data_IF_219605221446
#
_entry.id   IF_219605221446
#
_cell.length_a   1.000
_cell.length_b   1.000
_cell.length_c   1.000
_cell.angle_alpha   90.00
_cell.angle_beta   90.00
_cell.angle_gamma   90.00
#
_symmetry.space_group_name_H-M   'P 1'
#
loop_
_entity.id
_entity.type
_entity.pdbx_description
1 polymer ?
#
# COMPACT_ATOMS: atom_id res chain seq x y z
N UNK A 1 55.77 42.36 -5.81
CA UNK A 1 54.96 41.71 -6.61
C UNK A 1 54.69 40.45 -5.89
N UNK A 2 53.25 40.79 -5.08
CA UNK A 2 52.71 39.28 -4.04
C UNK A 2 51.80 38.82 -4.66
N UNK A 3 51.93 37.05 -5.08
CA UNK A 3 50.93 36.77 -5.77
C UNK A 3 50.16 36.20 -4.60
N UNK A 4 48.75 36.59 -4.64
CA UNK A 4 47.45 35.98 -3.81
C UNK A 4 47.16 34.56 -4.21
N UNK A 5 47.50 33.37 -4.06
CA UNK A 5 46.65 31.93 -3.96
C UNK A 5 45.38 31.67 -3.73
N UNK A 6 45.06 31.58 -4.33
CA UNK A 6 43.42 31.18 -4.44
C UNK A 6 42.56 29.81 -3.87
N UNK A 7 42.61 29.83 -2.55
CA UNK A 7 42.11 28.47 -2.36
C UNK A 7 40.77 28.30 -2.90
N UNK A 8 40.65 27.29 -3.91
CA UNK A 8 39.47 26.92 -4.11
C UNK A 8 39.00 25.63 -3.31
N UNK A 9 38.15 26.39 -2.14
CA UNK A 9 37.37 25.27 -1.32
C UNK A 9 35.87 24.55 -2.03
N UNK A 10 36.67 23.33 -1.79
CA UNK A 10 35.55 21.91 -2.46
C UNK A 10 34.37 22.44 -1.42
N UNK A 11 32.80 22.53 -2.07
CA UNK A 11 31.73 22.67 -1.60
C UNK A 11 31.45 20.75 -1.03
N UNK A 12 31.37 20.40 -0.15
CA UNK A 12 30.61 19.53 0.20
C UNK A 12 29.38 19.07 -0.87
N UNK A 13 29.55 17.95 -1.69
CA UNK A 13 28.26 17.83 -2.06
C UNK A 13 27.14 17.24 -1.01
N UNK A 14 26.24 17.80 -1.26
CA UNK A 14 25.00 17.41 -0.27
C UNK A 14 24.72 15.87 -0.50
N UNK A 15 24.91 15.11 0.44
CA UNK A 15 24.60 13.67 0.15
C UNK A 15 23.11 13.56 -0.43
N UNK A 16 22.70 13.08 -1.31
CA UNK A 16 21.52 12.99 -2.19
C UNK A 16 20.77 12.21 -0.97
N UNK A 17 19.63 12.48 -0.36
CA UNK A 17 18.72 11.13 0.22
C UNK A 17 18.83 10.47 -0.73
N UNK A 18 17.96 8.99 -0.16
CA UNK A 18 17.44 7.93 -0.75
C UNK A 18 16.24 7.47 -1.17
N UNK A 19 15.59 6.87 -1.52
CA UNK A 19 14.31 6.77 -1.61
C UNK A 19 13.75 6.69 -0.24
N UNK A 20 12.68 7.05 0.15
CA UNK A 20 11.77 6.56 1.14
C UNK A 20 11.03 5.67 1.30
N UNK A 21 10.48 5.17 0.40
CA UNK A 21 9.97 3.64 -0.21
C UNK A 21 10.13 2.67 -1.93
N UNK A 22 10.22 1.59 -1.11
CA UNK A 22 9.92 1.20 -2.58
C UNK A 22 8.26 0.23 -2.83
N UNK A 23 8.03 0.50 -4.19
CA UNK A 23 6.92 0.09 -4.13
C UNK A 23 6.13 -1.49 -5.29
N UNK A 24 5.45 -1.93 -5.02
CA UNK A 24 5.14 -2.88 -6.28
C UNK A 24 4.05 -3.44 -6.15
N UNK A 25 3.25 -3.39 -7.26
CA UNK A 25 2.04 -3.53 -7.40
C UNK A 25 1.48 -4.47 -8.59
N UNK A 26 0.66 -5.50 -8.50
CA UNK A 26 0.23 -6.03 -9.64
C UNK A 26 -0.88 -6.70 -9.53
N UNK A 27 -1.56 -6.82 -10.99
CA UNK A 27 -2.73 -7.99 -11.04
C UNK A 27 -2.71 -8.98 -10.63
N UNK A 28 -3.26 -10.39 -10.18
CA UNK A 28 -2.86 -11.65 -10.19
C UNK A 28 -2.96 -12.48 -11.47
N UNK A 29 -3.52 -11.73 -12.27
CA UNK A 29 -3.63 -11.78 -14.11
C UNK A 29 -2.58 -10.64 -14.91
N UNK A 30 -2.07 -11.28 -15.75
CA UNK A 30 -2.13 -10.53 -17.02
C UNK A 30 -2.80 -10.60 -18.33
N UNK A 31 -4.06 -11.18 -17.91
CA UNK A 31 -5.00 -11.20 -19.07
C UNK A 31 -5.70 -10.00 -19.50
N UNK A 32 -5.44 -9.80 -20.34
CA UNK A 32 -6.82 -8.14 -20.49
C UNK A 32 -7.89 -8.61 -20.14
N UNK A 33 -8.90 -7.62 -19.54
CA UNK A 33 -10.58 -7.84 -19.07
C UNK A 33 -10.77 -8.84 -18.38
N UNK A 34 -9.74 -9.37 -17.47
CA UNK A 34 -10.23 -10.51 -16.65
C UNK A 34 -10.56 -10.10 -14.94
N UNK A 35 -11.25 -10.89 -14.61
CA UNK A 35 -11.40 -10.56 -13.41
C UNK A 35 -9.87 -10.71 -12.47
N UNK A 36 -9.80 -10.34 -11.55
CA UNK A 36 -8.43 -10.10 -11.23
C UNK A 36 -8.36 -9.99 -9.27
N UNK A 37 -7.28 -10.30 -8.87
CA UNK A 37 -7.12 -9.98 -7.52
C UNK A 37 -5.96 -8.92 -7.50
N UNK A 38 -5.24 -8.31 -6.61
CA UNK A 38 -4.27 -7.53 -6.37
C UNK A 38 -3.13 -7.71 -4.92
N UNK A 39 -1.98 -7.96 -5.71
CA UNK A 39 -0.96 -8.09 -4.67
C UNK A 39 -0.38 -6.70 -4.47
N UNK A 40 -0.48 -6.29 -3.28
CA UNK A 40 0.89 -4.76 -3.31
C UNK A 40 1.55 -5.07 -1.95
N UNK A 41 2.69 -4.47 -2.45
CA UNK A 41 4.04 -4.50 -1.31
C UNK A 41 4.94 -3.13 -1.58
N UNK A 42 5.06 -2.80 -0.11
CA UNK A 42 5.69 -1.51 0.26
C UNK A 42 6.86 -2.13 1.16
N UNK A 43 7.62 -1.16 1.33
CA UNK A 43 9.10 -0.90 1.94
C UNK A 43 9.51 0.22 2.01
N UNK A 44 8.68 0.35 3.75
CA UNK A 44 9.43 1.81 3.73
C UNK A 44 10.77 2.00 4.45
N UNK A 45 11.17 3.30 4.16
CA UNK A 45 13.36 3.31 4.28
C UNK A 45 13.12 4.90 4.90
N UNK A 46 14.10 4.65 5.88
CA UNK A 46 14.35 6.54 6.02
C UNK A 46 15.27 6.88 4.91
N UNK A 47 15.49 7.94 4.87
CA UNK A 47 15.99 8.59 3.62
C UNK A 47 17.67 8.54 4.04
N UNK A 48 18.02 8.87 4.87
CA UNK A 48 19.50 9.03 5.09
C UNK A 48 20.11 8.06 5.72
N UNK A 49 19.28 6.51 6.25
CA UNK A 49 19.72 5.67 6.63
C UNK A 49 18.76 4.30 6.54
N UNK A 50 18.88 3.51 5.83
CA UNK A 50 18.01 2.61 5.36
C UNK A 50 17.41 1.44 6.83
N UNK A 51 18.39 1.59 7.96
CA UNK A 51 18.08 0.87 8.97
C UNK A 51 17.50 1.44 9.98
N UNK A 52 17.60 3.20 10.28
CA UNK A 52 16.52 3.63 11.31
C UNK A 52 15.17 3.06 10.54
N UNK A 53 14.47 3.80 11.79
CA UNK A 53 13.05 3.56 11.65
C UNK A 53 12.53 4.57 10.42
N UNK A 54 11.55 3.99 9.60
CA UNK A 54 10.99 5.05 8.58
C UNK A 54 10.44 6.26 8.88
N UNK A 55 10.54 7.28 8.66
CA UNK A 55 9.61 7.95 8.46
C UNK A 55 7.78 7.71 8.59
N UNK A 56 6.56 8.04 9.60
CA UNK A 56 5.83 7.67 9.71
C UNK A 56 5.07 8.34 8.44
N UNK A 57 4.16 7.32 7.43
CA UNK A 57 3.73 7.60 6.46
C UNK A 57 2.19 7.95 7.17
N UNK A 58 1.27 8.79 6.06
CA UNK A 58 -0.16 9.69 6.71
C UNK A 58 -1.33 8.94 5.81
N UNK A 59 -0.74 9.36 4.92
CA UNK A 59 -1.60 8.88 3.62
C UNK A 59 -0.68 7.85 2.42
N UNK A 60 -1.44 7.39 1.78
CA UNK A 60 -1.21 6.34 0.50
C UNK A 60 -2.20 6.56 -0.38
N UNK A 61 -1.86 6.37 -2.16
CA UNK A 61 -2.46 6.92 -2.88
C UNK A 61 -2.24 5.97 -3.63
N UNK A 62 -3.15 4.98 -3.93
CA UNK A 62 -2.67 3.81 -5.38
C UNK A 62 -3.55 4.33 -6.72
N UNK A 63 -3.09 4.46 -7.65
CA UNK A 63 -3.60 5.12 -9.01
C UNK A 63 -3.38 4.04 -9.96
N UNK A 64 -4.06 2.91 -10.23
CA UNK A 64 -4.72 1.70 -10.98
C UNK A 64 -4.37 2.49 -12.90
N UNK A 65 -3.57 1.11 -13.57
CA UNK A 65 -3.91 1.16 -15.03
C UNK A 65 -5.20 1.84 -15.45
N UNK A 66 -5.41 2.87 -16.77
CA UNK A 66 -6.27 3.48 -17.18
C UNK A 66 -6.98 2.15 -17.83
N UNK A 67 -8.28 2.26 -17.13
CA UNK A 67 -9.48 1.04 -17.81
C UNK A 67 -9.24 -0.28 -17.17
N UNK A 68 -8.74 -0.15 -15.74
CA UNK A 68 -8.89 -0.86 -14.07
C UNK A 68 -10.43 -0.74 -14.13
N UNK A 69 -11.27 -1.56 -13.68
CA UNK A 69 -12.23 -1.20 -13.09
C UNK A 69 -12.66 -2.41 -11.84
N UNK A 70 -13.21 -1.42 -10.75
CA UNK A 70 -14.01 -1.89 -9.39
C UNK A 70 -15.30 -1.92 -9.64
N UNK A 71 -16.09 -2.46 -8.89
CA UNK A 71 -17.07 -3.29 -8.66
C UNK A 71 -17.78 -3.47 -7.26
N UNK A 72 -17.85 -2.64 -6.39
CA UNK A 72 -17.71 -2.66 -4.89
C UNK A 72 -19.30 -3.19 -4.56
N UNK A 73 -20.16 -3.61 -5.26
CA UNK A 73 -21.46 -4.02 -4.65
C UNK A 73 -21.50 -5.65 -5.26
N UNK A 74 -19.88 -6.08 -5.69
CA UNK A 74 -20.04 -7.90 -5.45
C UNK A 74 -19.43 -8.40 -4.21
N UNK A 75 -18.78 -7.48 -2.66
CA UNK A 75 -18.73 -7.50 -1.48
C UNK A 75 -19.61 -7.08 -0.65
N UNK A 76 -20.63 -7.66 0.15
CA UNK A 76 -21.28 -7.32 1.07
C UNK A 76 -20.29 -6.13 1.83
N UNK A 77 -20.93 -5.19 2.90
CA UNK A 77 -20.68 -4.20 3.70
C UNK A 77 -20.72 -4.16 4.91
N UNK A 78 -19.49 -4.08 5.79
CA UNK A 78 -19.48 -4.32 7.49
C UNK A 78 -19.95 -3.32 7.80
N UNK A 79 -20.65 -3.14 8.78
CA UNK A 79 -21.45 -1.81 8.84
C UNK A 79 -21.17 -1.72 10.63
N UNK A 80 -20.22 -2.36 11.19
CA UNK A 80 -19.64 -2.10 12.34
C UNK A 80 -19.05 -0.62 12.43
N UNK A 81 -19.24 0.23 13.63
CA UNK A 81 -18.15 1.32 14.12
C UNK A 81 -17.05 1.07 14.40
N UNK A 82 -16.02 1.83 14.15
CA UNK A 82 -14.47 1.49 14.16
C UNK A 82 -14.06 1.16 15.53
N UNK A 83 -14.74 1.83 16.79
CA UNK A 83 -15.06 1.22 17.89
C UNK A 83 -14.81 -0.20 17.92
N UNK A 84 -15.75 -0.52 17.70
CA UNK A 84 -16.23 -2.15 17.45
C UNK A 84 -15.34 -3.06 16.48
N UNK A 85 -14.97 -2.57 15.75
CA UNK A 85 -13.56 -3.13 14.81
C UNK A 85 -11.95 -2.99 15.88
N UNK A 86 -11.92 -1.88 16.57
CA UNK A 86 -11.15 -1.62 17.67
C UNK A 86 -11.04 -2.45 18.68
N UNK A 87 -11.99 -2.86 19.13
CA UNK A 87 -12.45 -3.87 20.44
C UNK A 87 -12.42 -5.19 19.69
N UNK A 88 -12.86 -5.77 19.04
CA UNK A 88 -13.37 -7.09 18.48
C UNK A 88 -12.25 -7.75 17.54
N UNK A 89 -11.33 -7.01 16.90
CA UNK A 89 -10.75 -6.81 15.64
C UNK A 89 -11.33 -7.89 14.54
N UNK A 90 -10.83 -8.88 13.45
CA UNK A 90 -11.04 -9.37 12.49
C UNK A 90 -12.81 -9.78 12.86
N UNK A 91 -13.12 -10.29 14.28
CA UNK A 91 -14.32 -11.04 14.32
C UNK A 91 -15.31 -10.04 14.27
N UNK A 92 -15.40 -9.15 14.55
CA UNK A 92 -16.44 -7.85 14.08
C UNK A 92 -17.07 -7.57 13.33
N UNK A 93 -16.25 -7.83 11.39
CA UNK A 93 -16.74 -7.90 10.75
C UNK A 93 -17.42 -9.07 9.84
N UNK A 94 -18.39 -9.94 9.45
CA UNK A 94 -19.17 -10.55 8.95
C UNK A 94 -17.76 -11.09 7.46
N UNK A 95 -17.08 -12.41 7.75
CA UNK A 95 -16.34 -12.97 6.85
C UNK A 95 -16.09 -12.24 5.17
N UNK A 96 -18.06 -12.69 4.53
CA UNK A 96 -18.55 -11.89 3.46
C UNK A 96 -17.85 -10.75 3.14
N UNK A 97 -17.60 -9.56 3.71
CA UNK A 97 -17.46 -8.33 3.89
C UNK A 97 -15.76 -8.04 4.06
N UNK A 98 -15.11 -9.47 3.47
CA UNK A 98 -13.58 -9.14 3.57
C UNK A 98 -13.09 -8.98 2.53
N UNK A 99 -12.39 -7.81 2.18
CA UNK A 99 -11.36 -7.95 0.50
C UNK A 99 -10.03 -8.82 0.35
N UNK A 100 -9.24 -8.64 1.75
CA UNK A 100 -7.88 -9.02 1.53
C UNK A 100 -7.35 -9.14 2.96
N UNK A 101 -6.13 -9.70 2.84
CA UNK A 101 -5.52 -9.43 4.12
C UNK A 101 -3.95 -9.59 3.74
N UNK A 102 -3.22 -9.17 4.57
CA UNK A 102 -1.71 -9.42 4.54
C UNK A 102 -0.85 -9.66 6.09
N UNK A 103 0.48 -9.15 5.55
CA UNK A 103 1.36 -9.00 6.79
C UNK A 103 1.95 -8.05 6.79
N UNK A 104 2.62 -7.52 7.86
CA UNK A 104 3.39 -6.23 7.93
C UNK A 104 4.49 -6.12 8.92
N UNK A 105 5.10 -5.28 9.04
CA UNK A 105 6.27 -4.84 10.24
C UNK A 105 6.18 -3.70 10.64
N UNK A 106 6.15 -3.37 12.04
CA UNK A 106 6.00 -1.77 12.15
C UNK A 106 7.73 -1.62 12.98
N UNK A 107 8.13 -0.46 12.94
CA UNK A 107 9.36 0.13 14.00
C UNK A 107 8.79 0.63 15.10
N UNK A 108 8.66 -0.49 16.26
CA UNK A 108 8.01 0.45 17.58
C UNK A 108 9.15 1.02 18.03
N UNK A 109 10.03 1.81 18.83
CA UNK A 109 11.24 1.68 19.87
C UNK A 109 10.45 2.15 21.24
N UNK A 110 10.86 2.13 22.12
CA UNK A 110 10.52 2.00 23.68
C UNK A 110 9.32 1.05 24.08
N UNK A 111 8.80 0.31 23.40
CA UNK A 111 8.48 -0.84 24.21
C UNK A 111 9.21 -2.10 24.55
N UNK A 112 9.27 -2.79 25.61
CA UNK A 112 9.91 -4.29 25.86
C UNK A 112 9.22 -4.89 24.33
N UNK A 113 10.38 -5.49 23.85
CA UNK A 113 10.51 -6.36 22.59
C UNK A 113 11.33 -5.47 21.56
N UNK A 114 10.91 -3.81 21.77
CA UNK A 114 11.12 -3.21 20.64
C UNK A 114 11.82 -3.20 19.65
N UNK A 115 11.96 -3.52 18.48
CA UNK A 115 12.55 -3.69 17.18
C UNK A 115 11.02 -3.64 16.12
N UNK A 116 11.38 -4.53 15.27
CA UNK A 116 10.58 -4.75 14.20
C UNK A 116 9.17 -6.09 14.51
N UNK A 117 7.62 -5.19 14.82
CA UNK A 117 6.76 -6.14 15.57
C UNK A 117 5.86 -6.37 14.47
N UNK A 118 5.42 -7.70 14.44
CA UNK A 118 4.51 -8.53 13.19
C UNK A 118 3.30 -7.65 13.37
N UNK A 119 2.92 -7.43 12.13
CA UNK A 119 1.52 -6.83 12.17
C UNK A 119 0.28 -7.73 11.48
N UNK A 120 -0.74 -8.37 11.43
CA UNK A 120 -1.89 -9.18 10.91
C UNK A 120 -2.14 -7.40 10.18
N UNK A 121 -2.51 -7.64 8.45
CA UNK A 121 -3.34 -6.89 7.76
C UNK A 121 -4.52 -7.49 7.41
N UNK A 122 -5.74 -6.38 7.34
CA UNK A 122 -7.20 -7.35 6.86
C UNK A 122 -7.82 -6.00 6.33
N UNK A 123 -8.41 -6.21 5.31
CA UNK A 123 -9.27 -5.17 4.45
C UNK A 123 -10.90 -5.66 4.67
N UNK A 124 -11.61 -4.91 4.86
CA UNK A 124 -12.97 -4.77 4.70
C UNK A 124 -13.89 -3.79 4.26
N UNK A 125 -14.78 -3.99 3.18
CA UNK A 125 -15.54 -3.48 2.51
C UNK A 125 -16.66 -2.69 3.65
N UNK A 126 -17.00 -1.14 3.68
CA UNK A 126 -17.86 -0.57 4.10
C UNK A 126 -19.11 0.24 3.44
N UNK A 127 -18.87 -0.09 2.28
CA UNK A 127 -19.85 0.40 1.04
C UNK A 127 -19.38 1.93 0.76
N UNK A 128 -20.03 2.25 -0.55
CA UNK A 128 -19.96 3.68 -0.93
C UNK A 128 -18.43 3.87 -1.45
N UNK A 129 -17.71 3.03 -2.23
CA UNK A 129 -16.25 3.65 -1.96
C UNK A 129 -14.98 3.48 -1.37
N UNK A 130 -15.88 2.87 0.11
CA UNK A 130 -14.79 3.28 1.76
C UNK A 130 -14.66 1.77 1.55
N UNK A 131 -13.90 2.16 2.62
CA UNK A 131 -13.06 0.16 3.26
C UNK A 131 -12.03 1.03 4.94
N UNK A 132 -12.18 -0.30 5.37
CA UNK A 132 -11.15 -0.12 6.37
C UNK A 132 -9.86 -1.43 6.64
N UNK A 133 -8.93 -0.41 6.82
CA UNK A 133 -7.63 -1.76 7.05
C UNK A 133 -7.29 -1.51 8.37
N UNK A 134 -7.14 -2.65 9.19
CA UNK A 134 -7.36 -3.41 10.24
C UNK A 134 -5.48 -4.09 10.46
N UNK A 135 -5.23 -3.23 11.40
CA UNK A 135 -3.62 -3.63 11.55
C UNK A 135 -3.76 -4.42 13.12
N UNK A 136 -3.68 -5.48 13.19
CA UNK A 136 -3.21 -6.22 14.57
C UNK A 136 -2.20 -6.36 14.88
N UNK A 137 -1.36 -6.24 15.89
CA UNK A 137 0.07 -6.34 16.47
C UNK A 137 -0.01 -7.77 16.81
N UNK A 138 1.07 -8.63 16.40
CA UNK A 138 0.98 -10.15 16.91
C UNK A 138 1.82 -10.11 18.16
N UNK A 139 2.24 -9.68 18.54
CA UNK A 139 3.20 -9.46 20.20
C UNK A 139 2.36 -8.42 21.15
N UNK A 140 1.96 -7.54 20.80
CA UNK A 140 1.02 -6.08 21.38
C UNK A 140 -0.32 -5.98 21.24
N UNK A 141 -0.69 -5.83 22.57
CA UNK A 141 -2.87 -5.34 22.19
C UNK A 141 -2.83 -4.33 21.49
N UNK A 142 -2.03 -4.70 20.41
CA UNK A 142 -1.87 -3.34 19.60
C UNK A 142 -3.32 -2.95 18.45
N UNK A 143 -4.32 -2.13 18.15
CA UNK A 143 -4.81 -2.15 17.04
C UNK A 143 -5.25 -0.82 16.32
N UNK A 144 -4.71 -0.67 14.92
CA UNK A 144 -4.75 0.32 14.70
C UNK A 144 -5.88 0.41 13.04
N UNK A 145 -7.02 1.28 12.75
CA UNK A 145 -8.03 1.11 11.60
C UNK A 145 -7.16 2.65 10.61
N UNK A 146 -6.92 2.10 9.54
CA UNK A 146 -6.95 3.12 8.46
C UNK A 146 -7.98 3.01 7.88
N UNK A 147 -8.21 4.18 7.17
CA UNK A 147 -9.20 4.65 6.16
C UNK A 147 -9.11 4.93 5.16
N UNK A 148 -10.06 4.00 4.20
CA UNK A 148 -9.74 3.87 2.40
C UNK A 148 -10.78 4.17 2.06
N UNK A 149 -10.65 4.83 0.56
CA UNK A 149 -11.36 5.32 -0.04
C UNK A 149 -11.61 5.09 -1.45
N UNK A 150 -12.57 5.09 -2.46
CA UNK A 150 -12.33 4.92 -3.30
C UNK A 150 -12.37 5.90 -4.24
N UNK A 151 -12.24 6.12 -5.54
CA UNK A 151 -12.69 6.62 -6.55
C UNK A 151 -12.13 6.77 -8.20
N UNK A 152 -13.07 6.00 -8.92
CA UNK A 152 -12.17 5.43 -10.37
C UNK A 152 -11.63 4.68 -9.70
N UNK A 153 -10.51 4.77 -10.42
CA UNK A 153 -9.30 3.79 -10.49
C UNK A 153 -8.21 4.22 -9.29
N UNK A 154 -8.61 5.24 -8.53
CA UNK A 154 -7.55 5.32 -7.14
C UNK A 154 -8.32 5.26 -5.93
N UNK A 155 -7.20 4.34 -4.90
CA UNK A 155 -7.67 4.13 -3.58
C UNK A 155 -6.25 4.98 -2.70
N UNK A 156 -7.13 5.50 -2.21
CA UNK A 156 -6.48 6.48 -1.04
C UNK A 156 -6.85 5.81 0.45
N UNK A 157 -5.54 5.94 1.32
CA UNK A 157 -5.67 5.52 2.12
C UNK A 157 -5.03 5.84 3.49
N UNK A 158 -6.12 6.53 4.46
CA UNK A 158 -5.12 7.43 5.66
C UNK A 158 -4.97 6.86 6.73
N UNK A 159 -3.50 6.57 6.89
CA UNK A 159 -2.92 5.83 7.99
C UNK A 159 -2.81 6.85 9.25
N UNK A 160 -3.71 6.13 10.20
CA UNK A 160 -3.49 7.32 11.29
C UNK A 160 -1.95 6.86 12.15
N UNK A 161 -1.97 7.82 13.10
CA UNK A 161 -0.74 7.47 14.29
C UNK A 161 -0.46 7.07 14.88
N UNK A 162 0.03 5.61 14.91
CA UNK A 162 0.20 4.78 15.60
C UNK A 162 1.09 4.98 16.70
N UNK A 163 0.88 4.81 18.17
CA UNK A 163 1.61 4.98 19.45
C UNK A 163 3.14 4.13 19.04
N UNK A 164 4.29 4.58 19.52
CA UNK A 164 5.87 4.36 19.06
C UNK A 164 6.23 4.81 19.94
N UNK A 165 7.82 4.70 20.74
CA UNK A 165 8.69 5.35 21.12
C UNK A 165 9.72 6.39 20.67
N UNK A 166 10.73 6.64 21.36
CA UNK A 166 11.49 7.83 20.83
C UNK A 166 12.32 7.32 19.25
N UNK A 167 12.39 8.45 18.36
CA UNK A 167 12.66 10.13 19.34
C UNK A 167 11.22 10.93 18.83
N UNK A 168 10.44 10.23 18.30
CA UNK A 168 9.43 11.27 17.68
C UNK A 168 8.08 10.68 18.42
N UNK A 169 8.10 9.59 19.38
CA UNK A 169 6.50 8.56 20.00
C UNK A 169 5.86 8.38 19.82
N UNK A 170 6.18 8.24 17.90
CA UNK A 170 5.15 7.35 16.88
C UNK A 170 5.66 5.79 16.22
N UNK A 171 5.37 5.03 15.93
CA UNK A 171 5.63 3.60 15.20
C UNK A 171 5.59 3.93 13.96
N UNK A 172 6.10 3.46 13.34
CA UNK A 172 6.77 3.79 11.72
C UNK A 172 6.39 2.10 11.14
N UNK A 173 5.85 2.03 9.79
CA UNK A 173 5.44 0.96 8.94
C UNK A 173 6.99 0.76 8.12
N UNK A 174 7.52 -0.29 8.63
CA UNK A 174 9.03 -0.74 7.88
C UNK A 174 8.36 -1.76 6.48
N UNK A 175 7.77 -2.98 6.47
CA UNK A 175 6.59 -3.27 5.12
C UNK A 175 5.71 -3.37 5.47
N UNK A 176 4.60 -3.54 4.16
CA UNK A 176 3.44 -4.11 4.39
C UNK A 176 3.52 -4.81 2.95
N UNK A 177 3.06 -6.53 3.09
CA UNK A 177 2.31 -6.74 1.76
C UNK A 177 0.69 -6.92 2.07
N UNK A 178 -0.12 -6.90 0.89
CA UNK A 178 -1.07 -7.09 1.10
C UNK A 178 -2.06 -7.59 -0.15
N UNK A 179 -2.71 -8.85 0.14
CA UNK A 179 -3.45 -9.81 -1.04
C UNK A 179 -4.41 -9.57 -1.35
N UNK A 180 -5.51 -8.99 -1.95
CA UNK A 180 -6.84 -8.85 -2.54
C UNK A 180 -7.08 -9.80 -3.37
N UNK A 181 -7.64 -10.78 -3.11
CA UNK A 181 -7.97 -12.26 -4.24
C UNK A 181 -9.24 -11.86 -5.00
N UNK A 182 -9.12 -12.82 -6.18
CA UNK A 182 -10.13 -12.55 -6.86
C UNK A 182 -11.92 -12.54 -6.05
N UNK A 183 -12.30 -11.75 -6.41
CA UNK A 183 -14.27 -11.72 -5.74
C UNK A 183 -14.86 -11.51 -6.94
N UNK A 184 -15.47 -12.54 -6.97
CA UNK A 184 -17.04 -12.67 -8.39
C UNK A 184 -17.95 -12.59 -7.68
N UNK A 185 -19.31 -12.29 -7.29
CA UNK A 185 -20.64 -12.63 -7.12
C UNK A 185 -21.67 -12.41 -8.35
N UNK A 186 -22.92 -13.05 -8.79
CA UNK A 186 -23.71 -13.40 -9.80
C UNK A 186 -22.97 -12.59 -11.64
N UNK A 187 -22.05 -13.35 -11.54
CA UNK A 187 -21.20 -12.80 -12.93
C UNK A 187 -20.14 -11.62 -13.06
N UNK A 188 -20.02 -10.84 -12.45
CA UNK A 188 -19.27 -9.41 -11.86
C UNK A 188 -18.23 -9.86 -10.65
N UNK A 189 -17.21 -9.31 -11.13
CA UNK A 189 -16.30 -9.36 -10.65
C UNK A 189 -15.84 -7.75 -9.77
N UNK A 190 -15.36 -7.76 -8.82
CA UNK A 190 -14.52 -6.94 -7.71
C UNK A 190 -13.92 -5.67 -8.59
N UNK A 191 -13.10 -6.69 -9.21
CA UNK A 191 -11.70 -5.61 -9.41
C UNK A 191 -11.60 -6.25 -11.31
N UNK A 192 -11.68 -5.73 -11.95
CA UNK A 192 -11.48 -6.37 -13.85
C UNK A 192 -9.97 -5.13 -14.19
N UNK A 193 -9.38 -6.37 -14.63
CA UNK A 193 -8.11 -5.71 -15.63
C UNK A 193 -8.49 -5.02 -16.87
N UNK A 194 -8.07 -3.92 -17.19
CA UNK A 194 -8.02 -2.93 -18.24
C UNK A 194 -8.25 -3.93 -19.70
N UNK A 195 -9.66 -4.08 -20.41
CA UNK A 195 -9.84 -4.38 -21.72
C UNK A 195 -9.13 -4.52 -22.33
N UNK A 196 -7.80 -3.63 -22.74
CA UNK A 196 -6.74 -4.25 -23.86
C UNK A 196 -5.48 -3.59 -23.17
N UNK A 197 -4.52 -4.12 -23.67
CA UNK A 197 -3.17 -4.01 -23.18
C UNK A 197 -2.38 -2.57 -24.17
N UNK A 198 -2.04 -1.89 -23.34
CA UNK A 198 -1.53 -0.86 -23.89
C UNK A 198 -0.13 -0.97 -24.58
N UNK A 199 0.28 -0.05 -25.97
CA UNK A 199 1.24 -0.22 -26.99
C UNK A 199 2.52 -0.77 -26.28
N UNK A 200 2.38 -0.34 -24.89
CA UNK A 200 4.16 -0.13 -24.41
C UNK A 200 3.99 -1.81 -23.81
N UNK A 201 3.10 -2.54 -24.11
CA UNK A 201 2.55 -4.01 -23.42
C UNK A 201 2.90 -3.97 -22.06
N UNK A 202 2.79 -2.79 -21.40
CA UNK A 202 2.65 -2.47 -19.94
C UNK A 202 1.48 -2.13 -19.30
N UNK A 203 1.48 -2.72 -18.13
CA UNK A 203 0.60 -1.55 -16.98
C UNK A 203 1.30 -1.17 -16.31
N UNK A 204 0.83 0.25 -15.58
CA UNK A 204 1.74 1.21 -15.32
C UNK A 204 0.54 1.19 -13.86
N UNK A 205 1.22 1.20 -12.59
CA UNK A 205 0.34 1.35 -11.59
C UNK A 205 1.59 2.73 -11.19
N UNK A 206 0.65 3.51 -9.89
CA UNK A 206 1.54 4.74 -8.86
C UNK A 206 1.08 4.48 -7.67
N UNK A 207 2.01 4.75 -7.11
CA UNK A 207 1.67 5.09 -5.76
C UNK A 207 2.56 6.54 -5.49
N UNK A 208 1.79 7.39 -4.27
CA UNK A 208 2.28 8.52 -4.22
C UNK A 208 1.61 8.51 -2.23
N UNK A 209 3.00 8.64 -1.70
CA UNK A 209 2.77 8.69 -0.31
C UNK A 209 3.48 9.97 0.34
N UNK A 210 2.62 10.66 1.58
CA UNK A 210 2.60 11.61 2.33
C UNK A 210 3.57 10.93 3.49
N UNK A 211 4.32 11.68 4.24
CA UNK A 211 4.89 11.31 5.43
C UNK A 211 4.66 12.34 6.25
N UNK A 212 4.56 11.68 7.44
CA UNK A 212 4.53 12.81 9.09
C UNK A 212 5.39 14.04 8.73
N UNK A 213 6.54 14.30 8.01
CA UNK A 213 6.83 15.70 7.87
C UNK A 213 6.86 16.63 6.71
N UNK A 214 5.35 16.09 6.21
CA UNK A 214 4.80 16.90 5.06
C UNK A 214 5.70 16.40 3.47
N UNK A 215 6.67 15.67 3.56
CA UNK A 215 7.48 15.10 2.16
C UNK A 215 6.56 14.38 1.87
N UNK A 216 6.95 14.58 0.12
CA UNK A 216 5.66 13.15 -0.77
C UNK A 216 6.48 12.89 -1.67
N UNK A 217 6.13 11.90 -1.52
CA UNK A 217 7.17 11.11 -2.56
C UNK A 217 6.55 9.92 -3.56
N UNK A 218 7.05 10.31 -4.82
CA UNK A 218 6.03 8.83 -5.99
C UNK A 218 7.01 7.48 -6.32
N UNK A 219 6.03 6.71 -6.74
CA UNK A 219 6.79 5.69 -6.89
C UNK A 219 5.88 4.70 -8.44
N UNK A 220 6.49 4.16 -9.07
CA UNK A 220 5.98 3.57 -10.56
C UNK A 220 6.20 2.20 -10.73
N UNK A 221 5.07 1.68 -10.79
CA UNK A 221 5.46 -0.04 -10.17
C UNK A 221 5.01 -0.42 -12.27
N UNK A 222 5.81 -1.20 -12.95
CA UNK A 222 5.32 -1.94 -14.42
C UNK A 222 5.38 -3.13 -14.31
N UNK A 223 4.07 -3.73 -15.13
CA UNK A 223 3.39 -5.44 -14.77
C UNK A 223 3.13 -5.60 -16.61
N UNK A 224 3.83 -6.72 -16.58
CA UNK A 224 3.49 -7.01 -18.30
C UNK A 224 1.87 -7.32 -18.10
N UNK A 225 1.39 -6.29 -19.60
CA UNK A 225 0.18 -7.07 -19.92
C UNK A 225 -0.01 -8.30 -21.06
N UNK A 226 -0.06 -9.37 -20.88
CA UNK A 226 -0.07 -10.73 -21.76
C UNK A 226 -1.23 -10.77 -22.48
N UNK A 227 -2.01 -10.53 -24.08
CA UNK A 227 -2.99 -11.50 -24.45
C UNK A 227 -2.78 -12.90 -24.57
N UNK A 228 -3.86 -13.16 -24.38
CA UNK A 228 -4.11 -14.41 -24.41
C UNK A 228 -3.88 -14.97 -25.97
N UNK A 229 -2.81 -16.06 -26.37
CA UNK A 229 -2.39 -16.86 -27.13
C UNK A 229 -3.52 -17.31 -27.88
N UNK A 230 -4.36 -16.65 -28.68
CA UNK A 230 -5.51 -17.36 -30.24
C UNK A 230 -5.34 -19.14 -29.18
N UNK A 231 -5.64 -19.50 -28.86
CA UNK A 231 -5.32 -21.55 -29.36
C UNK A 231 -5.97 -21.44 -30.79
N UNK A 232 -5.15 -21.84 -31.71
CA UNK A 232 -5.63 -21.61 -33.08
C UNK A 232 -6.62 -23.44 -33.19
N UNK A 233 -7.90 -23.03 -33.46
CA UNK A 233 -8.40 -23.98 -33.79
C UNK A 233 -7.60 -24.70 -35.22
N UNK A 234 -7.27 -25.91 -34.67
CA UNK A 234 -6.81 -27.14 -35.34
C UNK A 234 -8.19 -27.65 -36.24
N UNK A 235 -8.03 -27.23 -37.47
CA UNK A 235 -8.85 -27.90 -38.43
C UNK A 235 -8.35 -29.29 -38.68
#
# INVERSE_FOLDING_TARGET
>A
MLSAAIVAGAVPGAAQAGPRFDYRQVFTTSAPGASTGIDTQILYKHPDDPDAKPIPVRQEVFTFPVGTRFDESVVPDCTVSDLQLQLQGVSACPAATWLGSGHGNTSMTGFPGAGENPVLVNAFDFGSDRFRVLGESEDLPLRFIAHGEGTGRTRTVDVPATPGGPPDGEGALRRVRNIFPPRSAGGRAAVRTPRKCPSSGTWTFKARLTFADGGVERNVHRMPCRRRARRGTAR
#
